data_IF_352674404843
#
_entry.id   IF_352674404843
#
_cell.length_a   1.000
_cell.length_b   1.000
_cell.length_c   1.000
_cell.angle_alpha   90.00
_cell.angle_beta   90.00
_cell.angle_gamma   90.00
#
_symmetry.space_group_name_H-M   'P 1'
#
loop_
_entity.id
_entity.type
_entity.pdbx_description
1 polymer ?
#
# COMPACT_ATOMS: atom_id res chain seq x y z
N UNK A 1 18.33 -8.39 4.12
CA UNK A 1 17.11 -7.75 4.45
C UNK A 1 16.75 -6.74 3.17
N UNK A 2 15.71 -6.72 2.77
CA UNK A 2 15.35 -5.96 1.58
C UNK A 2 15.19 -4.39 2.08
N UNK A 3 15.66 -3.61 1.76
CA UNK A 3 15.64 -1.73 2.54
C UNK A 3 14.46 -1.36 2.54
N UNK A 4 13.63 -0.92 3.32
CA UNK A 4 12.38 -0.36 3.58
C UNK A 4 12.50 1.35 3.14
N UNK A 5 11.55 1.74 2.67
CA UNK A 5 11.70 3.28 2.70
C UNK A 5 10.11 3.73 3.25
N UNK A 6 10.55 4.83 3.52
CA UNK A 6 9.13 5.68 4.03
C UNK A 6 8.97 6.62 3.26
N UNK A 7 7.42 6.65 2.81
CA UNK A 7 7.05 7.41 1.48
C UNK A 7 6.08 8.04 2.41
N UNK A 8 5.21 9.41 2.01
CA UNK A 8 4.38 10.16 2.66
C UNK A 8 3.66 10.43 1.63
N UNK A 9 2.32 10.44 1.36
CA UNK A 9 1.00 10.77 0.60
C UNK A 9 -0.25 10.50 0.98
N UNK A 10 -1.17 10.55 0.13
CA UNK A 10 -2.51 10.39 0.39
C UNK A 10 -2.81 9.41 -0.93
N UNK A 11 -3.94 8.81 -0.43
CA UNK A 11 -4.64 7.43 -1.00
C UNK A 11 -5.62 7.93 -2.16
N UNK A 12 -5.23 7.32 -3.31
CA UNK A 12 -6.50 8.23 -4.26
C UNK A 12 -6.97 6.95 -4.66
N UNK A 13 -7.09 5.77 -4.54
CA UNK A 13 -7.83 4.84 -4.94
C UNK A 13 -6.73 3.15 -4.65
N UNK A 14 -8.03 2.04 -3.90
CA UNK A 14 -7.78 1.12 -3.72
C UNK A 14 -8.69 0.15 -4.77
N UNK A 15 -7.83 -0.98 -5.53
CA UNK A 15 -8.51 -2.01 -6.23
C UNK A 15 -7.74 -3.51 -5.80
N UNK A 16 -8.74 -4.54 -5.53
CA UNK A 16 -8.61 -5.58 -4.99
C UNK A 16 -8.36 -5.94 -6.37
N UNK A 17 -7.00 -7.19 -6.21
CA UNK A 17 -6.25 -8.04 -7.23
C UNK A 17 -6.37 -9.20 -6.94
N UNK A 18 -6.32 -10.33 -8.13
CA UNK A 18 -5.87 -11.89 -7.37
C UNK A 18 -4.69 -12.16 -8.15
N UNK A 19 -4.10 -13.18 -7.65
CA UNK A 19 -2.52 -13.50 -8.11
C UNK A 19 -2.89 -14.46 -8.86
N UNK A 20 -2.70 -14.08 -9.98
CA UNK A 20 -2.81 -14.92 -11.40
C UNK A 20 -1.43 -15.97 -11.47
N UNK A 21 -0.38 -15.78 -11.09
CA UNK A 21 0.43 -16.86 -11.00
C UNK A 21 0.25 -18.34 -10.70
N UNK A 22 0.41 -18.96 -11.55
CA UNK A 22 -0.04 -20.57 -11.02
C UNK A 22 0.99 -21.01 -10.59
N UNK A 23 2.39 -20.63 -10.64
CA UNK A 23 3.58 -21.10 -10.10
C UNK A 23 3.94 -20.43 -8.71
N UNK A 24 3.35 -19.43 -8.36
CA UNK A 24 3.25 -18.53 -7.07
C UNK A 24 2.06 -19.87 -5.76
N UNK A 25 2.65 -19.85 -4.44
CA UNK A 25 2.16 -20.70 -4.23
C UNK A 25 0.81 -19.79 -2.86
N UNK A 26 0.66 -18.53 -3.74
CA UNK A 26 -0.42 -17.55 -3.62
C UNK A 26 -1.14 -17.11 -4.62
N UNK A 27 -0.96 -17.86 -5.67
CA UNK A 27 -2.31 -18.24 -6.84
C UNK A 27 -3.63 -18.25 -6.33
N UNK A 28 -4.16 -17.54 -6.52
CA UNK A 28 -5.96 -17.35 -6.15
C UNK A 28 -5.88 -16.16 -5.31
N UNK A 29 -4.82 -16.14 -3.99
CA UNK A 29 -5.27 -14.95 -3.08
C UNK A 29 -5.23 -13.66 -3.57
N UNK A 30 -5.86 -13.19 -2.51
CA UNK A 30 -6.40 -11.26 -2.81
C UNK A 30 -5.43 -10.47 -2.35
N UNK A 31 -5.22 -9.41 -3.08
CA UNK A 31 -3.79 -8.84 -3.32
C UNK A 31 -5.01 -7.36 -3.54
N UNK A 32 -3.98 -6.40 -3.05
CA UNK A 32 -4.52 -4.73 -3.36
C UNK A 32 -3.54 -4.15 -4.08
N UNK A 33 -4.04 -3.25 -5.11
CA UNK A 33 -3.18 -2.21 -5.56
C UNK A 33 -3.95 -0.55 -4.75
N UNK A 34 -3.03 0.06 -4.73
CA UNK A 34 -3.30 1.41 -3.94
C UNK A 34 -2.56 2.15 -4.97
N UNK A 35 -3.13 3.18 -5.03
CA UNK A 35 -2.58 4.68 -6.15
C UNK A 35 -2.73 5.59 -4.67
N UNK A 36 -1.20 5.64 -4.75
CA UNK A 36 -0.99 6.82 -3.90
C UNK A 36 -0.32 8.10 -4.51
N UNK A 37 -0.41 9.12 -4.10
CA UNK A 37 0.36 10.33 -4.69
C UNK A 37 0.77 11.08 -3.29
N UNK A 38 2.44 11.02 -3.79
CA UNK A 38 3.13 11.08 -2.99
C UNK A 38 3.70 12.43 -3.19
N UNK A 39 3.70 12.95 -1.81
CA UNK A 39 4.10 14.46 -1.69
C UNK A 39 5.17 14.91 -2.07
N UNK A 40 6.54 14.12 -1.80
CA UNK A 40 7.79 14.59 -2.50
C UNK A 40 7.66 15.04 -4.31
N UNK A 41 6.99 13.88 -4.76
CA UNK A 41 6.88 13.53 -6.27
C UNK A 41 6.17 14.37 -6.92
N UNK A 42 5.15 14.38 -6.09
CA UNK A 42 3.52 14.68 -6.60
C UNK A 42 2.93 13.92 -7.85
N UNK A 43 3.55 13.10 -7.49
CA UNK A 43 3.20 11.71 -8.96
C UNK A 43 2.24 10.67 -8.60
N UNK A 44 1.54 10.28 -9.04
CA UNK A 44 0.90 8.91 -8.18
C UNK A 44 1.88 8.14 -8.88
N UNK A 45 1.63 7.09 -7.69
CA UNK A 45 2.58 6.03 -7.56
C UNK A 45 1.88 4.79 -7.17
N UNK A 46 1.88 3.37 -7.42
CA UNK A 46 1.31 2.10 -7.15
C UNK A 46 2.24 0.89 -6.27
N UNK A 47 1.49 1.23 -4.80
CA UNK A 47 1.97 0.41 -3.85
C UNK A 47 1.08 -0.96 -3.89
N UNK A 48 1.66 -1.78 -3.83
CA UNK A 48 1.19 -3.41 -4.03
C UNK A 48 1.10 -3.86 -2.77
N UNK A 49 0.26 -4.36 -2.35
CA UNK A 49 -0.50 -5.06 -0.95
C UNK A 49 -0.36 -6.62 -0.68
N UNK A 50 0.28 -7.17 -0.33
CA UNK A 50 0.48 -9.17 -0.33
C UNK A 50 0.05 -9.52 0.95
N UNK A 51 -1.02 -10.15 1.49
CA UNK A 51 -1.22 -10.54 2.60
C UNK A 51 -0.49 -11.20 3.37
N UNK A 52 0.62 -12.28 2.82
CA UNK A 52 1.19 -13.03 3.33
C UNK A 52 2.88 -12.02 3.66
N UNK A 53 2.90 -10.51 3.08
CA UNK A 53 3.78 -9.74 3.51
C UNK A 53 3.48 -8.54 4.41
N UNK A 54 2.17 -8.17 4.81
CA UNK A 54 1.70 -7.46 5.98
C UNK A 54 0.67 -8.18 7.14
N UNK A 55 0.56 -7.68 8.28
CA UNK A 55 -0.44 -8.02 9.47
C UNK A 55 -1.65 -8.31 8.44
N UNK A 56 -2.35 -9.10 9.43
CA UNK A 56 -4.09 -9.31 8.74
C UNK A 56 -4.68 -7.79 8.93
N UNK A 57 -4.48 -7.30 10.17
CA UNK A 57 -5.10 -6.08 10.55
C UNK A 57 -4.74 -4.89 9.06
N UNK A 58 -3.48 -5.04 8.48
CA UNK A 58 -3.57 -3.80 7.41
C UNK A 58 -4.65 -4.45 6.72
N UNK A 59 -4.63 -5.44 6.09
CA UNK A 59 -5.74 -5.91 4.87
C UNK A 59 -6.81 -5.22 5.42
N UNK A 60 -7.32 -5.84 6.32
CA UNK A 60 -8.48 -5.72 6.84
C UNK A 60 -9.27 -3.46 6.91
N UNK A 61 -7.73 -3.12 7.56
CA UNK A 61 -7.81 -1.48 7.35
C UNK A 61 -7.99 -1.47 6.16
N UNK A 62 -6.74 -2.09 4.81
CA UNK A 62 -7.47 -1.13 3.59
C UNK A 62 -8.94 -1.50 3.23
N UNK A 63 -9.65 -3.10 3.25
CA UNK A 63 -10.76 -2.97 2.93
C UNK A 63 -11.67 -1.79 3.58
N UNK A 64 -11.58 -1.61 5.11
CA UNK A 64 -12.53 -0.44 5.73
C UNK A 64 -12.48 0.88 5.70
N UNK A 65 -10.74 1.36 4.99
CA UNK A 65 -10.44 2.83 5.35
C UNK A 65 -11.19 3.17 4.83
N UNK A 66 -11.79 4.45 4.71
CA UNK A 66 -11.73 5.57 4.25
C UNK A 66 -11.33 6.70 4.13
N UNK A 67 -10.47 6.62 2.73
CA UNK A 67 -9.17 7.03 2.71
C UNK A 67 -9.22 8.71 2.64
N UNK A 68 -10.40 9.23 2.36
CA UNK A 68 -11.01 10.57 1.46
C UNK A 68 -9.93 11.19 2.66
N UNK A 69 -9.27 12.35 2.23
CA UNK A 69 -8.15 13.32 3.09
C UNK A 69 -7.43 13.15 4.32
N UNK A 70 -7.17 11.95 3.89
CA UNK A 70 -6.32 11.65 4.90
C UNK A 70 -4.75 11.68 4.58
N UNK A 71 -3.94 11.33 4.97
CA UNK A 71 -2.17 11.42 4.72
C UNK A 71 -2.15 10.52 5.46
N UNK A 72 -0.98 9.65 4.46
CA UNK A 72 -0.53 8.24 5.62
C UNK A 72 1.20 8.14 5.51
N UNK A 73 1.75 7.86 6.33
CA UNK A 73 2.92 7.00 6.58
C UNK A 73 2.74 5.96 5.92
N UNK A 74 3.54 5.42 4.42
CA UNK A 74 3.70 4.02 4.19
C UNK A 74 5.37 3.45 3.97
N UNK A 75 5.53 2.41 4.77
CA UNK A 75 6.70 1.31 4.79
C UNK A 75 6.69 0.63 3.53
N UNK A 76 7.73 1.11 2.68
CA UNK A 76 7.43 0.19 1.41
C UNK A 76 9.03 -0.44 1.11
N UNK A 77 8.63 -1.18 0.77
CA UNK A 77 10.05 -2.44 0.05
C UNK A 77 10.09 -1.58 -2.10
N UNK A 78 11.29 -0.69 -2.45
CA UNK A 78 11.31 -0.87 -3.55
C UNK A 78 11.54 -1.88 -4.42
N UNK A 79 10.85 -2.41 -5.82
CA UNK A 79 11.01 -3.10 -6.43
C UNK A 79 11.11 -2.67 -7.77
N UNK A 80 12.00 -3.49 -8.89
CA UNK A 80 11.98 -2.37 -9.94
C UNK A 80 10.81 -2.00 -10.52
N UNK A 81 9.39 -2.37 -10.64
CA UNK A 81 8.64 -1.58 -11.27
C UNK A 81 7.34 -1.19 -10.60
N UNK A 82 7.75 -1.46 -9.11
CA UNK A 82 6.33 -1.40 -8.07
C UNK A 82 6.94 -0.98 -6.48
N UNK A 83 6.31 -0.27 -5.93
CA UNK A 83 6.10 -0.65 -4.35
C UNK A 83 5.52 -1.47 -3.66
N UNK A 84 5.84 -2.56 -2.89
CA UNK A 84 5.08 -3.57 -2.08
C UNK A 84 5.23 -2.70 -0.51
N UNK A 85 3.63 -2.85 -0.15
CA UNK A 85 3.69 -2.63 1.17
C UNK A 85 3.84 -3.25 2.47
N UNK A 86 4.74 -3.07 3.31
CA UNK A 86 5.31 -3.92 4.56
C UNK A 86 4.07 -3.10 5.91
N UNK A 87 3.94 -1.94 6.03
CA UNK A 87 3.41 -1.26 7.30
C UNK A 87 2.44 -0.33 6.60
N UNK A 88 1.61 0.53 7.19
CA UNK A 88 1.81 2.03 7.03
C UNK A 88 0.80 2.58 8.11
N UNK A 89 0.99 4.28 8.32
CA UNK A 89 0.38 4.32 9.36
C UNK A 89 -0.41 6.15 8.62
N UNK A 90 -1.55 6.03 9.60
CA UNK A 90 -2.74 7.24 9.17
C UNK A 90 -2.16 8.47 9.51
N UNK A 91 -1.04 9.30 9.42
CA UNK A 91 -0.72 10.93 9.94
C UNK A 91 -2.06 11.60 10.49
N UNK A 92 -1.62 12.07 11.83
CA UNK A 92 -3.01 13.06 12.02
C UNK A 92 -3.20 13.82 11.15
N UNK A 93 -3.95 14.39 10.83
CA UNK A 93 -4.63 15.79 10.67
C UNK A 93 -4.00 17.24 10.93
N UNK A 94 -3.33 17.53 10.13
CA UNK A 94 -2.26 18.96 10.74
C UNK A 94 -3.73 20.12 11.37
N UNK A 95 -4.21 20.22 12.35
CA UNK A 95 -5.37 20.82 12.83
C UNK A 95 -4.88 22.28 12.31
N UNK A 96 -5.63 22.93 12.20
CA UNK A 96 -6.11 24.06 11.99
C UNK A 96 -5.64 24.62 13.52
#
# INVERSE_FOLDING_TARGET
MTKLYELVGQILGKEPRKVYDKKSPFCGNLTYKITVLLDNEKKENFVFVYPNLVRSEIIGSIERSRYIDKRYLFFCEKKPKRWVLHNWEELPSLGK
#
